data_IF_986864422913
#
_entry.id   IF_986864422913
#
_cell.length_a   1.000
_cell.length_b   1.000
_cell.length_c   1.000
_cell.angle_alpha   90.00
_cell.angle_beta   90.00
_cell.angle_gamma   90.00
#
_symmetry.space_group_name_H-M   'P 1'
#
loop_
_entity.id
_entity.type
_entity.pdbx_description
1 polymer ?
#
# COMPACT_ATOMS: atom_id res chain seq x y z
N UNK A 1 20.58 5.10 -18.97
CA UNK A 1 20.02 3.97 -18.39
C UNK A 1 18.60 4.22 -17.60
N UNK A 2 18.55 5.65 -16.98
CA UNK A 2 17.41 6.22 -16.13
C UNK A 2 16.23 6.15 -16.89
N UNK A 3 16.45 6.79 -18.23
CA UNK A 3 15.04 7.13 -19.21
C UNK A 3 14.11 5.78 -19.77
N UNK A 4 15.26 4.75 -20.10
CA UNK A 4 14.55 3.68 -20.88
C UNK A 4 13.55 2.79 -19.38
N UNK A 5 14.24 2.87 -18.19
CA UNK A 5 13.46 2.19 -16.91
C UNK A 5 11.96 3.08 -16.88
N UNK A 6 12.90 4.59 -16.51
CA UNK A 6 11.34 5.55 -16.66
C UNK A 6 10.08 4.73 -17.75
N UNK A 7 11.24 5.14 -18.65
CA UNK A 7 9.77 4.97 -19.89
C UNK A 7 8.87 3.75 -19.87
N UNK A 8 9.42 2.48 -19.51
CA UNK A 8 9.25 1.04 -19.45
C UNK A 8 8.24 1.09 -18.64
N UNK A 9 8.11 1.73 -17.04
CA UNK A 9 7.66 1.62 -15.99
C UNK A 9 6.13 2.91 -16.15
N UNK A 10 6.42 3.69 -17.34
CA UNK A 10 5.16 4.73 -17.94
C UNK A 10 3.99 3.71 -18.69
N UNK A 11 5.00 2.32 -19.48
CA UNK A 11 4.20 2.22 -20.42
C UNK A 11 3.42 0.96 -19.84
N UNK A 12 4.09 0.27 -18.67
CA UNK A 12 3.58 -0.79 -17.72
C UNK A 12 2.42 0.09 -16.69
N UNK A 13 2.28 1.13 -16.36
CA UNK A 13 1.12 1.64 -15.61
C UNK A 13 -0.01 1.65 -16.63
N UNK A 14 0.30 2.36 -18.10
CA UNK A 14 -0.83 2.48 -18.81
C UNK A 14 -1.54 1.32 -19.33
N UNK A 15 -0.64 -0.37 -19.57
CA UNK A 15 -1.38 -1.43 -19.49
C UNK A 15 -2.44 -2.01 -18.17
N UNK A 16 -1.66 -1.30 -16.82
CA UNK A 16 -2.20 -2.00 -15.53
C UNK A 16 -3.61 -1.26 -15.89
N UNK A 17 -4.11 -0.10 -16.02
CA UNK A 17 -5.26 0.83 -15.82
C UNK A 17 -5.85 0.00 -16.79
N UNK A 18 -5.24 -0.33 -18.31
CA UNK A 18 -6.33 -1.01 -19.38
C UNK A 18 -7.13 -2.29 -18.94
N UNK A 19 -5.85 -2.95 -17.77
CA UNK A 19 -6.31 -4.45 -17.38
C UNK A 19 -7.44 -4.29 -16.00
N UNK A 20 -7.24 -3.14 -15.32
CA UNK A 20 -7.66 -2.79 -14.23
C UNK A 20 -9.44 -2.18 -14.73
N UNK A 21 -9.56 -1.94 -15.93
CA UNK A 21 -10.61 -1.32 -16.55
C UNK A 21 -11.74 -2.12 -17.09
N UNK A 22 -10.79 -3.68 -17.17
CA UNK A 22 -12.00 -4.90 -17.13
C UNK A 22 -12.97 -5.63 -15.94
N UNK A 23 -12.70 -4.50 -15.09
CA UNK A 23 -13.60 -5.24 -13.40
C UNK A 23 -14.17 -3.67 -13.16
N UNK A 24 -15.86 -4.19 -12.77
CA UNK A 24 -16.38 -3.40 -12.29
C UNK A 24 -16.04 -2.98 -10.90
N UNK A 25 -16.61 -1.68 -10.01
CA UNK A 25 -16.37 -1.71 -8.79
C UNK A 25 -16.67 -3.06 -7.56
N UNK A 26 -17.98 -3.73 -8.26
CA UNK A 26 -18.23 -4.76 -7.14
C UNK A 26 -17.50 -5.66 -7.25
N UNK A 27 -17.27 -6.47 -8.76
CA UNK A 27 -16.10 -7.15 -9.17
C UNK A 27 -14.59 -7.39 -8.01
N UNK A 28 -13.88 -5.48 -8.11
CA UNK A 28 -12.87 -5.26 -7.18
C UNK A 28 -12.80 -5.38 -5.64
N UNK A 29 -14.19 -4.99 -5.63
CA UNK A 29 -14.69 -5.33 -4.17
C UNK A 29 -15.11 -6.80 -3.65
N UNK A 30 -15.72 -7.48 -4.26
CA UNK A 30 -15.54 -8.96 -4.30
C UNK A 30 -14.44 -9.43 -4.30
N UNK A 31 -13.18 -9.26 -5.13
CA UNK A 31 -11.79 -9.94 -4.81
C UNK A 31 -10.90 -9.18 -3.61
N UNK A 32 -11.57 -7.99 -3.35
CA UNK A 32 -10.56 -7.33 -2.15
C UNK A 32 -11.02 -8.24 -0.54
N UNK A 33 -12.22 -9.04 -0.47
CA UNK A 33 -12.16 -9.86 0.48
C UNK A 33 -11.54 -10.96 0.62
N UNK A 34 -11.10 -11.63 -0.57
CA UNK A 34 -10.35 -12.69 -0.46
C UNK A 34 -8.42 -12.03 -0.16
N UNK A 35 -8.22 -10.98 -0.47
CA UNK A 35 -6.84 -10.51 -0.18
C UNK A 35 -7.29 -10.19 1.24
N UNK A 36 -8.14 -9.47 1.59
CA UNK A 36 -8.24 -9.02 3.03
C UNK A 36 -7.79 -10.32 4.25
N UNK A 37 -8.90 -11.45 3.43
CA UNK A 37 -9.05 -12.29 4.63
C UNK A 37 -7.51 -13.06 4.56
N UNK A 38 -6.53 -13.23 3.72
CA UNK A 38 -5.15 -13.68 3.54
C UNK A 38 -4.58 -12.75 4.38
N UNK A 39 -4.77 -11.34 4.53
CA UNK A 39 -3.66 -10.01 5.22
C UNK A 39 -4.27 -10.65 7.04
N UNK A 40 -5.40 -10.49 7.16
CA UNK A 40 -5.87 -11.43 8.57
C UNK A 40 -5.53 -12.46 8.64
N UNK A 41 -5.06 -13.52 7.99
CA UNK A 41 -4.60 -14.67 8.31
C UNK A 41 -3.26 -14.70 8.62
N UNK A 42 -2.34 -13.82 8.09
CA UNK A 42 -0.86 -13.68 7.77
C UNK A 42 -0.40 -13.47 9.40
N UNK A 43 0.33 -14.45 9.34
CA UNK A 43 1.53 -14.43 10.84
C UNK A 43 1.52 -13.19 11.09
N UNK A 44 2.31 -12.30 9.97
CA UNK A 44 3.61 -11.00 10.19
C UNK A 44 2.39 -10.03 10.79
N UNK A 45 1.26 -10.15 10.23
CA UNK A 45 -0.15 -9.25 10.95
C UNK A 45 -0.58 -9.44 12.09
N UNK A 46 -0.85 -10.44 12.21
CA UNK A 46 -1.20 -11.42 13.51
C UNK A 46 -0.64 -10.68 14.35
N UNK A 47 0.96 -10.91 14.22
CA UNK A 47 2.02 -10.41 15.21
C UNK A 47 2.27 -8.72 15.64
N UNK A 48 1.78 -7.91 14.55
CA UNK A 48 1.89 -6.93 14.70
C UNK A 48 1.23 -6.30 15.56
N UNK A 49 1.51 -5.19 16.15
CA UNK A 49 1.20 -4.34 17.23
C UNK A 49 0.60 -2.72 16.90
N UNK A 50 1.37 -2.53 15.70
CA UNK A 50 1.19 -0.96 15.41
C UNK A 50 1.76 -1.09 13.33
N UNK A 51 0.68 -1.57 13.00
CA UNK A 51 0.70 -2.05 11.49
C UNK A 51 0.64 -0.36 10.88
N UNK A 52 1.26 -0.50 10.29
CA UNK A 52 0.89 0.97 9.07
C UNK A 52 0.12 0.48 7.97
N UNK A 53 -1.16 0.89 7.78
CA UNK A 53 -1.97 0.35 6.51
C UNK A 53 -1.99 1.56 5.67
N UNK A 54 -2.61 1.28 4.65
CA UNK A 54 -3.59 2.90 4.19
C UNK A 54 -5.15 2.62 3.78
N UNK A 55 -5.08 4.01 3.63
CA UNK A 55 -6.49 3.68 3.42
C UNK A 55 -6.77 4.17 1.65
N UNK A 56 -7.39 2.69 1.06
CA UNK A 56 -7.83 2.41 0.01
C UNK A 56 -8.38 3.54 -1.11
N UNK A 57 -7.74 3.52 -2.35
CA UNK A 57 -8.55 4.89 -3.49
C UNK A 57 -9.24 3.31 -4.01
N UNK A 58 -10.25 4.06 -5.11
CA UNK A 58 -11.74 2.84 -5.39
C UNK A 58 -10.68 1.63 -6.16
N UNK A 59 -9.85 2.01 -7.34
CA UNK A 59 -8.93 0.85 -7.74
C UNK A 59 -8.24 0.02 -6.87
N UNK A 60 -7.68 0.28 -5.50
CA UNK A 60 -6.94 -0.31 -4.44
C UNK A 60 -7.73 -1.89 -4.29
N UNK A 61 -7.34 -2.82 -3.57
CA UNK A 61 -7.61 -3.62 -2.40
C UNK A 61 -7.89 -2.49 -1.77
N UNK A 62 -9.71 -3.14 -0.95
CA UNK A 62 -10.61 -2.35 -0.13
C UNK A 62 -10.21 -2.26 1.13
N UNK A 63 -9.42 -1.54 1.52
CA UNK A 63 -8.95 -1.98 3.51
C UNK A 63 -10.15 -0.96 4.08
N UNK A 64 -11.14 -0.03 4.47
CA UNK A 64 -11.62 0.48 4.47
C UNK A 64 -12.24 -0.01 5.59
N UNK A 65 -13.31 -1.13 5.86
CA UNK A 65 -14.11 -2.30 6.72
C UNK A 65 -12.85 -2.59 7.13
N UNK A 66 -11.89 -3.27 6.79
CA UNK A 66 -10.73 -3.52 8.06
C UNK A 66 -10.44 -2.97 8.42
N UNK A 67 -10.01 -1.68 8.61
CA UNK A 67 -9.28 -0.81 9.15
C UNK A 67 -10.29 -0.30 10.23
N UNK A 68 -11.40 -0.60 9.95
CA UNK A 68 -12.63 -0.13 11.01
C UNK A 68 -12.44 -1.31 12.03
N UNK A 69 -12.67 -2.54 11.51
CA UNK A 69 -12.05 -3.40 12.76
C UNK A 69 -11.27 -3.76 13.34
N UNK A 70 -10.05 -3.59 12.95
CA UNK A 70 -8.85 -3.53 13.21
C UNK A 70 -8.29 -2.33 14.64
N UNK A 71 -8.95 -1.29 14.67
CA UNK A 71 -8.52 -0.11 15.03
C UNK A 71 -9.15 -0.71 16.49
N UNK A 72 -10.24 -1.79 16.95
CA UNK A 72 -10.55 -2.21 18.31
C UNK A 72 -9.13 -3.07 18.89
N UNK A 73 -8.67 -3.90 18.16
CA UNK A 73 -7.77 -4.19 18.79
C UNK A 73 -5.58 -4.06 18.07
N UNK A 74 -5.88 -3.22 17.48
CA UNK A 74 -4.32 -2.62 17.07
C UNK A 74 -4.62 -1.33 16.82
N UNK A 75 -3.13 -0.47 17.03
CA UNK A 75 -2.73 0.63 16.65
C UNK A 75 -2.31 0.95 15.48
N UNK A 76 -3.23 1.56 14.93
CA UNK A 76 -3.61 1.66 13.18
C UNK A 76 -2.74 2.91 12.85
N UNK A 77 -1.68 2.70 12.17
CA UNK A 77 -0.75 4.26 11.54
C UNK A 77 -1.35 4.26 10.04
N UNK A 78 -1.72 5.04 9.41
CA UNK A 78 -1.92 5.19 8.34
C UNK A 78 -1.35 6.74 8.23
N UNK A 79 -0.70 6.87 6.47
CA UNK A 79 -0.16 7.20 5.67
C UNK A 79 -0.81 8.92 5.85
N UNK A 80 -0.33 9.77 5.94
CA UNK A 80 -0.29 11.41 5.75
C UNK A 80 0.85 11.81 4.56
N UNK A 81 0.08 12.50 3.12
CA UNK A 81 1.38 13.25 2.19
C UNK A 81 1.08 14.52 2.74
N UNK A 82 2.56 14.94 2.88
CA UNK A 82 2.93 16.10 3.42
C UNK A 82 4.10 16.31 2.52
N UNK A 83 4.09 17.33 0.91
CA UNK A 83 4.75 17.80 0.17
C UNK A 83 4.60 16.45 -0.64
N UNK A 84 6.50 16.20 -0.67
CA UNK A 84 6.87 14.85 -1.64
C UNK A 84 7.11 13.84 -0.54
N UNK A 85 6.83 13.79 0.90
CA UNK A 85 7.06 12.59 1.58
C UNK A 85 5.84 11.80 2.40
N UNK A 86 5.75 10.78 3.09
CA UNK A 86 5.00 9.99 3.58
C UNK A 86 5.47 10.16 5.44
N UNK A 87 4.07 11.41 5.63
CA UNK A 87 4.22 10.90 7.43
C UNK A 87 3.39 10.03 8.37
N UNK A 88 3.48 8.68 8.87
CA UNK A 88 3.28 8.20 9.53
C UNK A 88 2.06 8.48 10.39
N UNK A 89 1.12 8.60 10.61
CA UNK A 89 -0.45 9.15 11.94
C UNK A 89 -0.77 8.21 12.45
N UNK A 90 -0.94 8.05 13.73
CA UNK A 90 -2.74 7.06 14.18
C UNK A 90 -3.42 7.46 14.10
N UNK A 91 -4.09 6.42 13.81
CA UNK A 91 -5.19 6.89 13.63
C UNK A 91 -6.26 6.19 14.98
N UNK A 92 -6.79 7.07 15.70
CA UNK A 92 -7.74 6.94 16.48
C UNK A 92 -8.61 6.29 16.63
N UNK A 93 -9.50 6.69 15.63
CA UNK A 93 -10.96 6.42 15.39
C UNK A 93 -11.21 7.08 13.83
N UNK A 94 -12.46 6.73 13.23
CA UNK A 94 -12.79 7.27 11.97
C UNK A 94 -13.18 8.28 11.97
N UNK A 95 -13.54 9.31 13.15
CA UNK A 95 -14.00 10.12 13.15
C UNK A 95 -13.09 11.00 13.19
N UNK A 96 -11.66 10.76 13.02
CA UNK A 96 -10.52 12.08 12.62
C UNK A 96 -9.47 11.63 11.72
N UNK A 97 -10.67 11.20 10.63
CA UNK A 97 -10.28 10.78 9.02
C UNK A 97 -10.62 12.33 8.59
N UNK A 98 -9.99 12.95 7.67
CA UNK A 98 -10.31 14.29 7.02
C UNK A 98 -9.99 13.99 6.07
N UNK A 99 -10.56 14.63 4.50
CA UNK A 99 -10.06 14.61 3.19
C UNK A 99 -8.66 15.35 2.81
N UNK A 100 -7.51 14.66 2.59
CA UNK A 100 -6.16 15.08 2.09
C UNK A 100 -5.58 14.72 0.83
N UNK A 101 -4.89 15.02 0.54
CA UNK A 101 -4.47 14.96 -0.63
C UNK A 101 -4.83 13.57 -1.34
N UNK A 102 -4.99 14.28 -2.68
CA UNK A 102 -5.45 13.11 -3.65
C UNK A 102 -7.13 12.21 -3.17
N UNK A 103 -7.34 13.45 -2.44
CA UNK A 103 -8.95 12.81 -2.00
C UNK A 103 -8.92 11.92 -1.48
N UNK A 104 -8.10 11.11 -0.61
CA UNK A 104 -8.00 9.71 0.67
C UNK A 104 -8.05 10.66 1.53
N UNK A 105 -8.92 10.01 2.42
CA UNK A 105 -8.99 10.45 3.60
C UNK A 105 -7.70 9.87 4.52
N UNK A 106 -7.10 10.79 5.11
CA UNK A 106 -5.84 11.04 5.99
C UNK A 106 -6.37 11.13 7.60
N UNK A 107 -5.43 10.88 8.76
CA UNK A 107 -6.09 11.40 10.02
C UNK A 107 -5.12 12.29 10.14
N UNK A 108 -5.81 13.41 11.38
CA UNK A 108 -5.03 14.25 12.28
C UNK A 108 -4.07 13.76 13.31
N UNK A 109 -3.05 14.35 13.19
CA UNK A 109 -2.32 14.17 14.46
C UNK A 109 -1.01 14.27 14.33
N UNK A 110 -0.39 14.36 15.13
CA UNK A 110 1.21 14.39 14.88
C UNK A 110 1.79 12.82 14.39
N UNK A 111 3.01 12.96 13.92
CA UNK A 111 3.64 11.61 13.33
C UNK A 111 4.44 11.11 14.45
N UNK A 112 3.79 9.94 14.38
CA UNK A 112 4.48 8.32 15.62
C UNK A 112 5.90 8.60 14.92
N UNK A 113 6.82 7.89 16.00
CA UNK A 113 8.11 7.61 15.50
C UNK A 113 8.21 6.24 14.54
N UNK A 114 9.29 6.65 14.00
CA UNK A 114 9.76 5.42 13.13
C UNK A 114 9.60 3.77 13.69
N UNK A 115 10.54 4.14 14.79
CA UNK A 115 10.38 2.91 15.89
C UNK A 115 9.03 1.98 16.02
N UNK A 116 8.26 2.78 16.09
CA UNK A 116 6.56 2.54 16.60
C UNK A 116 6.12 1.68 15.06
N UNK A 117 6.59 1.60 14.51
CA UNK A 117 5.73 0.74 13.10
C UNK A 117 6.62 -0.53 12.97
N UNK A 118 5.59 -1.98 13.18
CA UNK A 118 6.25 -2.68 13.22
C UNK A 118 5.80 -3.72 12.12
N UNK A 119 5.09 -3.36 11.54
CA UNK A 119 4.50 -3.74 9.91
C UNK A 119 4.33 -2.87 9.05
N UNK A 120 4.53 -2.75 7.72
CA UNK A 120 4.31 -2.11 6.65
C UNK A 120 3.23 -2.65 5.86
N UNK A 121 2.24 -2.19 5.30
CA UNK A 121 1.01 -3.03 4.37
C UNK A 121 0.78 -1.69 3.76
N UNK A 122 1.04 -2.25 1.96
CA UNK A 122 1.18 -0.90 1.42
C UNK A 122 0.48 -1.11 -0.35
N UNK A 123 -0.16 -0.54 -0.92
CA UNK A 123 -0.47 -0.58 -2.22
C UNK A 123 0.51 -0.48 -4.03
N UNK A 124 0.16 -1.20 -4.32
CA UNK A 124 0.53 -1.14 -5.79
C UNK A 124 -0.10 -0.95 -7.34
N UNK A 125 0.20 -0.46 -8.14
CA UNK A 125 -0.10 -0.46 -9.37
C UNK A 125 -0.19 -1.96 -10.54
N UNK A 126 1.13 -2.89 -9.78
CA UNK A 126 1.86 -3.84 -9.90
C UNK A 126 2.85 -4.52 -8.98
N UNK A 127 3.25 -5.77 -8.58
CA UNK A 127 4.02 -6.41 -7.92
C UNK A 127 4.34 -8.19 -9.14
N UNK A 128 6.12 -8.28 -8.45
CA UNK A 128 6.43 -9.00 -8.88
C UNK A 128 6.87 -10.24 -7.92
N UNK A 129 6.91 -11.70 -7.96
CA UNK A 129 6.39 -12.80 -7.10
C UNK A 129 8.02 -12.28 -5.78
N UNK A 130 9.37 -11.58 -6.76
CA UNK A 130 10.60 -11.61 -6.58
C UNK A 130 10.70 -10.02 -5.53
N UNK A 131 9.48 -9.51 -5.25
CA UNK A 131 8.91 -7.93 -4.26
C UNK A 131 9.12 -6.80 -4.72
N UNK A 132 9.34 -6.78 -6.59
CA UNK A 132 9.12 -5.86 -7.21
C UNK A 132 8.12 -5.17 -6.89
N UNK A 133 8.06 -3.63 -6.76
CA UNK A 133 6.51 -2.83 -6.81
C UNK A 133 6.86 -1.98 -8.08
N UNK A 134 5.91 -1.74 -8.71
CA UNK A 134 4.92 -0.96 -9.51
C UNK A 134 4.04 0.19 -8.82
N UNK A 135 5.01 1.34 -8.07
CA UNK A 135 3.94 2.78 -7.48
C UNK A 135 3.27 3.34 -8.70
N UNK A 136 2.61 4.75 -8.32
CA UNK A 136 1.86 5.27 -8.91
C UNK A 136 2.72 6.47 -10.03
N UNK A 137 4.02 6.36 -9.44
CA UNK A 137 5.10 7.01 -10.32
C UNK A 137 5.34 8.19 -9.07
N UNK A 138 5.33 8.49 -7.89
CA UNK A 138 5.60 9.76 -7.23
C UNK A 138 6.72 9.50 -6.35
N UNK A 139 7.30 8.54 -6.33
CA UNK A 139 8.23 7.33 -5.51
C UNK A 139 7.67 7.68 -3.57
N UNK A 140 6.59 8.12 -3.68
CA UNK A 140 6.22 7.86 -2.16
C UNK A 140 6.47 6.84 -1.29
N UNK A 141 6.38 5.83 -1.03
CA UNK A 141 6.70 4.55 -0.89
C UNK A 141 8.28 4.13 -0.68
N UNK A 142 8.69 4.59 -1.58
CA UNK A 142 10.21 4.39 -1.96
C UNK A 142 10.98 5.01 -1.18
N UNK A 143 10.86 6.27 -1.03
CA UNK A 143 11.26 7.19 -0.61
C UNK A 143 11.23 7.00 1.27
N UNK A 144 9.90 6.44 1.62
CA UNK A 144 9.53 6.30 3.29
C UNK A 144 9.85 4.77 3.20
N UNK A 145 9.82 3.43 2.44
CA UNK A 145 10.49 2.23 2.65
C UNK A 145 11.79 2.12 3.10
N UNK A 146 12.48 3.25 2.20
CA UNK A 146 14.26 3.44 2.63
C UNK A 146 14.47 3.37 4.15
N UNK A 147 13.31 4.55 5.22
CA UNK A 147 13.99 4.97 6.34
C UNK A 147 13.31 3.12 7.17
N UNK A 148 12.77 2.51 6.83
CA UNK A 148 12.72 1.53 7.42
C UNK A 148 13.21 -0.05 6.83
N UNK A 149 14.18 -0.01 6.89
CA UNK A 149 15.02 -1.50 6.19
C UNK A 149 14.79 -2.72 6.48
N UNK A 150 14.59 -2.73 8.45
CA UNK A 150 14.03 -3.55 9.00
C UNK A 150 12.87 -4.02 9.26
N UNK A 151 12.00 -3.50 8.96
CA UNK A 151 10.01 -3.37 8.91
C UNK A 151 9.46 -4.10 7.82
N UNK A 152 9.01 -5.77 8.23
CA UNK A 152 8.19 -5.91 7.74
C UNK A 152 7.27 -5.47 6.77
N UNK A 153 7.53 -5.70 5.46
CA UNK A 153 6.42 -5.03 3.99
C UNK A 153 5.41 -6.34 3.67
N UNK A 154 4.53 -5.75 3.34
CA UNK A 154 3.33 -6.78 2.78
C UNK A 154 2.46 -5.78 1.59
N UNK A 155 2.76 -6.37 0.18
CA UNK A 155 1.88 -5.52 -1.06
C UNK A 155 0.50 -6.36 -0.99
N UNK A 156 -0.45 -5.81 -0.88
CA UNK A 156 -1.84 -5.88 -1.48
C UNK A 156 -2.16 -5.81 -2.85
N UNK A 157 -2.77 -7.32 -3.57
CA UNK A 157 -2.65 -6.81 -4.93
C UNK A 157 -3.80 -7.65 -5.22
N UNK A 158 -4.59 -7.69 -6.78
CA UNK A 158 -5.37 -8.23 -7.18
C UNK A 158 -4.62 -9.38 -7.55
N UNK A 159 -5.22 -10.08 -8.23
CA UNK A 159 -4.66 -11.51 -9.14
C UNK A 159 -3.89 -10.96 -10.42
N UNK A 160 -4.59 -9.71 -11.36
CA UNK A 160 -3.78 -9.61 -12.22
C UNK A 160 -3.13 -8.06 -12.06
N UNK A 161 -2.71 -7.82 -11.17
CA UNK A 161 -1.78 -7.04 -10.84
C UNK A 161 -0.35 -7.90 -10.25
N UNK A 162 0.26 -9.21 -10.43
CA UNK A 162 0.76 -9.82 -10.49
C UNK A 162 1.39 -10.30 -11.77
N UNK A 163 3.05 -9.86 -12.02
CA UNK A 163 3.69 -9.77 -13.33
C UNK A 163 4.94 -10.92 -12.76
N UNK A 164 5.52 -11.14 -14.00
CA UNK A 164 7.09 -12.10 -13.62
C UNK A 164 7.74 -11.40 -13.81
N UNK A 165 7.56 -9.89 -14.17
CA UNK A 165 8.73 -8.99 -13.70
C UNK A 165 8.36 -7.69 -13.79
N UNK A 166 9.04 -6.92 -12.84
CA UNK A 166 8.88 -5.24 -13.01
C UNK A 166 9.99 -4.40 -13.68
N UNK A 167 10.03 -3.43 -14.03
CA UNK A 167 10.69 -2.44 -14.72
C UNK A 167 11.92 -2.43 -12.88
N UNK A 168 12.95 -2.14 -12.57
CA UNK A 168 13.56 -1.56 -11.33
C UNK A 168 14.40 -0.55 -11.53
N UNK A 169 14.59 -0.09 -10.77
CA UNK A 169 15.40 1.40 -10.85
C UNK A 169 16.25 0.88 -9.47
N UNK A 170 17.90 1.69 -9.12
CA UNK A 170 18.56 1.99 -8.05
C UNK A 170 17.86 1.92 -6.89
N UNK A 171 16.85 3.14 -6.82
CA UNK A 171 16.46 3.51 -5.63
C UNK A 171 14.91 2.95 -5.69
N UNK A 172 14.49 1.57 -6.35
CA UNK A 172 13.27 1.17 -6.18
C UNK A 172 13.48 0.36 -4.48
N UNK A 173 12.21 0.39 -3.81
CA UNK A 173 12.23 -0.43 -2.46
C UNK A 173 12.08 -2.17 -2.99
N UNK A 174 12.46 -3.06 -2.73
CA UNK A 174 11.62 -4.04 -2.80
C UNK A 174 10.54 -4.63 -1.53
N UNK A 175 9.83 -5.22 -1.21
CA UNK A 175 9.13 -5.46 -0.70
C UNK A 175 8.88 -6.86 -0.50
N UNK A 176 8.73 -7.50 1.09
CA UNK A 176 9.19 -8.56 1.15
C UNK A 176 8.23 -9.82 0.37
N UNK A 177 6.57 -9.44 1.11
CA UNK A 177 5.10 -10.64 0.93
C UNK A 177 4.79 -9.91 -0.30
N UNK A 178 4.05 -10.49 -1.15
CA UNK A 178 2.82 -10.02 -1.60
C UNK A 178 1.76 -11.02 -1.37
N UNK A 179 0.28 -10.36 -1.38
CA UNK A 179 -0.85 -11.44 -0.48
C UNK A 179 -1.89 -10.99 -2.03
N UNK A 180 -2.42 -11.75 -2.38
CA UNK A 180 -3.30 -11.24 -3.77
C UNK A 180 -4.10 -12.37 -4.33
#
# INVERSE_FOLDING_TARGET
>A
MTDQTAEQKSLLRAEMRRRKGRFSTEMLAEKSLGVIEKLAADPLFRASHAPMLYWSLPDEVDTHAFIAKVLAEKRVILPVVVGNDIRPVELHSLSNLHEGAFHILEPQGDAVGDAEIDLIVLPGVAFSADGERLGRGRGYYDRFLSRFPSVPTIGLAFDFQILPHIPSAPHDVKIDKVLF
#
